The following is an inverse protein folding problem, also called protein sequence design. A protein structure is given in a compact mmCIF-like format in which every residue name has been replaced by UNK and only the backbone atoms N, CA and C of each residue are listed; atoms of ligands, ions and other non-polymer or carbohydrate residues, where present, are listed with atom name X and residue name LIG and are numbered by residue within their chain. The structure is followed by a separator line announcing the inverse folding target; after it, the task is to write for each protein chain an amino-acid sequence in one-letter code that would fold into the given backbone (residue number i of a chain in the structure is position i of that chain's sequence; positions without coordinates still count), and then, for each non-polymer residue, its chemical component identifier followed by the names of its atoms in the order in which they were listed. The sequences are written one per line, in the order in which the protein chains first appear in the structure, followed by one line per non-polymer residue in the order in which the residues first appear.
data_IF_080707383755
#
_entry.id   IF_080707383755
#
_cell.length_a   1.000
_cell.length_b   1.000
_cell.length_c   1.000
_cell.angle_alpha   90.00
_cell.angle_beta   90.00
_cell.angle_gamma   90.00
#
_symmetry.space_group_name_H-M   'P 1'
#
loop_
_entity.id
_entity.type
_entity.pdbx_description
1 polymer ?
#
# COMPACT_ATOMS: atom_id res chain seq x y z
N UNK A 1 18.03 -32.10 32.01
CA UNK A 1 18.01 -30.66 32.04
C UNK A 1 18.62 -30.75 31.20
N UNK A 2 17.73 -30.76 29.91
CA UNK A 2 18.31 -30.03 28.79
C UNK A 2 17.16 -30.16 27.56
N UNK A 3 17.10 -28.86 27.36
CA UNK A 3 17.15 -28.30 26.06
C UNK A 3 15.95 -27.35 25.78
N UNK A 4 14.92 -26.76 26.66
CA UNK A 4 14.36 -25.95 25.95
C UNK A 4 14.39 -24.78 25.45
N UNK A 5 15.89 -24.43 25.40
CA UNK A 5 16.30 -23.34 24.45
C UNK A 5 16.82 -23.78 22.83
N UNK A 6 17.18 -25.28 22.54
CA UNK A 6 17.29 -25.93 21.12
C UNK A 6 16.09 -26.19 20.61
N UNK A 7 14.72 -26.10 20.93
CA UNK A 7 14.02 -26.14 20.38
C UNK A 7 13.07 -24.98 20.12
N UNK A 8 13.83 -23.29 20.36
CA UNK A 8 13.16 -22.59 20.64
C UNK A 8 14.41 -22.03 19.14
N UNK A 9 15.25 -22.54 18.82
CA UNK A 9 16.81 -22.58 18.36
C UNK A 9 15.74 -22.85 16.47
N UNK A 10 15.69 -24.08 16.84
CA UNK A 10 15.01 -25.23 15.81
C UNK A 10 13.96 -24.50 15.19
N UNK A 11 13.01 -23.66 15.91
CA UNK A 11 11.66 -22.90 15.57
C UNK A 11 11.89 -22.04 14.55
N UNK A 12 12.90 -21.35 14.96
CA UNK A 12 13.12 -19.45 13.93
C UNK A 12 13.79 -20.14 12.39
N UNK A 13 14.81 -21.65 12.65
CA UNK A 13 15.13 -21.86 11.02
C UNK A 13 14.00 -22.29 9.93
N UNK A 14 12.51 -22.87 10.61
CA UNK A 14 11.93 -23.30 9.32
C UNK A 14 11.15 -22.19 9.14
N UNK A 15 11.49 -21.83 7.30
CA UNK A 15 11.03 -21.02 6.27
C UNK A 15 9.06 -21.53 6.94
N UNK A 16 8.85 -20.24 7.00
CA UNK A 16 7.09 -20.54 7.31
C UNK A 16 6.19 -21.58 5.82
N UNK A 17 5.64 -22.35 5.71
CA UNK A 17 5.12 -22.47 5.12
C UNK A 17 3.74 -22.19 4.27
N UNK A 18 3.76 -21.59 2.99
CA UNK A 18 2.92 -20.85 2.36
C UNK A 18 1.74 -21.35 3.31
N UNK A 19 1.08 -20.34 4.39
CA UNK A 19 -0.16 -20.57 4.48
C UNK A 19 -1.40 -20.37 3.67
N UNK A 20 -1.77 -21.24 3.00
CA UNK A 20 -3.03 -21.93 2.07
C UNK A 20 -3.62 -20.51 2.22
N UNK A 21 -3.67 -19.16 1.47
CA UNK A 21 -4.05 -18.39 2.11
C UNK A 21 -5.91 -18.41 1.67
N UNK A 22 -6.89 -17.88 2.15
CA UNK A 22 -8.41 -18.35 2.25
C UNK A 22 -9.17 -17.06 2.12
N UNK A 23 -9.98 -16.83 1.16
CA UNK A 23 -10.99 -15.68 0.66
C UNK A 23 -11.71 -15.62 2.63
N UNK A 24 -11.70 -14.18 2.61
CA UNK A 24 -12.25 -14.16 4.04
C UNK A 24 -13.59 -14.08 4.18
N UNK A 25 -14.49 -14.58 2.53
CA UNK A 25 -15.84 -14.21 2.61
C UNK A 25 -16.31 -15.11 2.36
N UNK A 26 -15.97 -16.48 1.67
CA UNK A 26 -16.33 -17.82 1.64
C UNK A 26 -15.26 -19.10 1.78
N UNK A 27 -14.34 -19.04 2.37
CA UNK A 27 -13.33 -19.81 2.79
C UNK A 27 -12.81 -20.63 1.80
N UNK A 28 -12.75 -20.08 0.54
CA UNK A 28 -11.83 -21.13 -0.45
C UNK A 28 -10.81 -20.40 -0.40
N UNK A 29 -9.78 -21.49 -0.91
CA UNK A 29 -8.53 -21.19 -1.28
C UNK A 29 -8.09 -20.49 -2.51
N UNK A 30 -6.76 -19.26 -2.13
CA UNK A 30 -6.77 -18.25 -2.97
C UNK A 30 -5.53 -19.02 -3.89
N UNK A 31 -6.01 -18.51 -5.29
CA UNK A 31 -4.24 -18.30 -6.28
C UNK A 31 -3.88 -17.09 -5.90
N UNK A 32 -2.39 -17.23 -6.43
CA UNK A 32 -1.45 -16.10 -6.28
C UNK A 32 -1.26 -15.60 -7.94
N UNK A 33 -1.54 -14.48 -8.24
CA UNK A 33 -2.15 -13.66 -7.57
C UNK A 33 -4.03 -13.27 -7.12
N UNK A 34 -4.49 -13.26 -6.07
CA UNK A 34 -5.74 -12.92 -5.83
C UNK A 34 -6.15 -11.12 -5.92
N UNK A 35 -7.79 -11.87 -5.76
CA UNK A 35 -8.31 -10.09 -5.59
C UNK A 35 -8.09 -9.36 -3.99
N UNK A 36 -8.38 -8.14 -3.79
CA UNK A 36 -8.60 -7.44 -2.61
C UNK A 36 -9.57 -6.51 -2.39
N UNK A 37 -10.25 -6.49 -1.24
CA UNK A 37 -11.06 -5.65 -1.06
C UNK A 37 -10.81 -4.59 0.19
N UNK A 38 -10.86 -3.44 0.25
CA UNK A 38 -10.74 -2.59 0.95
C UNK A 38 -11.92 -2.23 2.01
N UNK A 39 -11.90 -2.73 3.25
CA UNK A 39 -12.57 -2.42 3.97
C UNK A 39 -12.38 -1.22 4.63
N UNK A 40 -13.61 -0.47 4.58
CA UNK A 40 -13.55 0.93 4.62
C UNK A 40 -13.42 1.72 5.83
N UNK A 41 -14.44 0.51 7.11
CA UNK A 41 -14.37 1.19 8.63
C UNK A 41 -13.56 0.56 9.41
N UNK A 42 -12.75 -0.29 9.30
CA UNK A 42 -11.54 -0.63 9.88
C UNK A 42 -10.22 -0.60 8.74
N UNK A 43 -10.38 0.25 7.98
CA UNK A 43 -9.26 0.16 6.97
C UNK A 43 -8.26 -0.79 6.72
N UNK A 44 -8.92 -1.85 6.83
CA UNK A 44 -7.97 -3.19 6.61
C UNK A 44 -8.73 -3.78 5.24
N UNK A 45 -7.26 -4.33 4.16
CA UNK A 45 -7.66 -5.21 3.28
C UNK A 45 -8.00 -6.68 3.64
N UNK A 46 -8.86 -7.21 3.06
CA UNK A 46 -9.56 -8.23 2.97
C UNK A 46 -8.75 -9.14 1.70
N UNK A 47 -8.70 -10.58 1.49
CA UNK A 47 -8.09 -11.41 0.83
C UNK A 47 -9.40 -11.87 0.02
N UNK A 48 -9.62 -11.66 -1.20
CA UNK A 48 -11.36 -12.33 -1.71
C UNK A 48 -10.57 -13.41 -2.88
N UNK A 49 -11.53 -14.18 -3.41
CA UNK A 49 -11.52 -15.18 -4.68
C UNK A 49 -12.02 -14.12 -5.50
N UNK A 50 -12.16 -14.48 -6.62
CA UNK A 50 -12.33 -13.69 -8.33
C UNK A 50 -14.04 -13.83 -7.86
N UNK A 51 -14.52 -15.02 -7.65
CA UNK A 51 -15.71 -15.02 -7.67
C UNK A 51 -16.36 -13.87 -6.36
N UNK A 52 -16.00 -13.66 -5.02
CA UNK A 52 -16.40 -12.89 -4.25
C UNK A 52 -16.80 -11.31 -4.21
N UNK A 53 -15.19 -11.54 -5.17
CA UNK A 53 -14.86 -10.08 -6.01
C UNK A 53 -15.96 -9.09 -7.13
N UNK A 54 -16.62 -9.78 -7.56
CA UNK A 54 -17.57 -9.71 -8.08
C UNK A 54 -18.64 -9.25 -7.91
N UNK A 55 -19.36 -9.43 -6.29
CA UNK A 55 -20.03 -8.84 -5.80
C UNK A 55 -19.80 -7.34 -5.36
N UNK A 56 -18.53 -6.96 -5.22
CA UNK A 56 -17.97 -5.55 -5.26
C UNK A 56 -17.59 -4.94 -6.12
N UNK A 57 -17.79 -5.61 -7.71
CA UNK A 57 -17.85 -4.67 -8.54
C UNK A 57 -18.64 -3.12 -8.88
N UNK A 58 -19.80 -3.24 -8.49
CA UNK A 58 -20.48 -1.71 -8.26
C UNK A 58 -20.47 -0.94 -6.63
N UNK A 59 -20.23 -0.25 -6.72
CA UNK A 59 -20.08 0.64 -4.69
C UNK A 59 -22.07 0.64 -4.52
N UNK A 60 -22.71 0.28 -5.04
CA UNK A 60 -24.42 0.40 -4.36
C UNK A 60 -24.09 -1.09 -3.58
N UNK A 61 -23.45 -2.37 -4.09
CA UNK A 61 -23.31 -3.60 -3.91
C UNK A 61 -23.02 -3.83 -2.43
N UNK A 62 -22.46 -3.02 -1.21
CA UNK A 62 -22.14 -3.57 0.04
C UNK A 62 -22.57 -2.03 1.04
N UNK A 63 -23.39 -1.59 0.63
CA UNK A 63 -23.52 0.02 1.50
C UNK A 63 -22.90 0.56 1.92
N UNK A 64 -21.56 0.61 0.89
CA UNK A 64 -20.25 1.22 0.98
C UNK A 64 -18.89 1.30 1.97
N UNK A 65 -19.24 -0.10 2.65
CA UNK A 65 -18.62 -0.84 3.47
C UNK A 65 -17.08 -0.79 3.01
N UNK A 66 -17.53 -2.15 1.75
CA UNK A 66 -16.00 -2.54 1.02
C UNK A 66 -16.20 -1.85 -0.58
N UNK A 67 -14.80 -1.73 -0.75
CA UNK A 67 -14.47 -1.76 -1.74
C UNK A 67 -13.51 -2.55 -2.62
N UNK A 68 -13.97 -2.41 -3.82
CA UNK A 68 -13.03 -3.54 -4.37
C UNK A 68 -11.49 -2.64 -4.64
N UNK A 69 -10.64 -3.53 -4.52
CA UNK A 69 -9.08 -2.78 -5.32
C UNK A 69 -9.06 -3.06 -6.24
N UNK A 70 -8.42 -1.82 -7.10
CA UNK A 70 -7.80 -1.73 -8.17
C UNK A 70 -6.96 -2.78 -8.80
N UNK A 71 -6.69 -2.81 -9.77
CA UNK A 71 -5.26 -3.35 -10.20
C UNK A 71 -4.24 -2.56 -11.08
N UNK A 72 -4.73 -1.63 -11.23
CA UNK A 72 -3.74 -0.61 -12.08
C UNK A 72 -2.85 0.34 -11.38
N UNK A 73 -1.77 -0.18 -12.14
CA UNK A 73 -0.16 0.71 -11.81
C UNK A 73 0.17 1.32 -12.98
N UNK A 74 0.37 2.27 -12.59
CA UNK A 74 0.73 3.74 -13.39
C UNK A 74 2.03 4.88 -12.97
N UNK A 75 2.74 4.62 -13.31
CA UNK A 75 4.04 5.31 -13.50
C UNK A 75 3.84 6.12 -14.01
N UNK A 76 3.78 7.75 -13.68
CA UNK A 76 3.80 8.93 -13.91
C UNK A 76 4.87 9.90 -13.77
N UNK A 77 4.77 10.97 -14.63
CA UNK A 77 6.14 11.58 -14.95
C UNK A 77 5.86 12.58 -13.70
N UNK A 78 7.22 13.31 -13.37
CA UNK A 78 7.30 14.29 -12.02
C UNK A 78 6.15 14.71 -11.35
N UNK A 79 6.00 14.54 -10.59
CA UNK A 79 4.98 15.44 -9.84
C UNK A 79 5.24 16.42 -8.89
N UNK A 80 5.18 17.47 -8.89
CA UNK A 80 5.54 18.37 -7.56
C UNK A 80 4.84 18.25 -6.41
N UNK A 81 5.81 17.82 -5.37
CA UNK A 81 5.10 17.35 -4.03
C UNK A 81 5.91 18.33 -3.43
N UNK A 82 5.87 20.01 -4.25
CA UNK A 82 5.94 21.38 -2.79
C UNK A 82 4.33 21.31 -2.94
N UNK A 83 4.59 21.73 -1.24
CA UNK A 83 3.09 21.70 -0.53
C UNK A 83 2.79 20.58 0.15
N UNK A 84 2.81 19.50 -0.48
CA UNK A 84 2.29 17.99 -0.55
C UNK A 84 3.18 17.92 1.05
N UNK A 85 4.34 18.31 1.81
CA UNK A 85 5.17 17.60 2.94
C UNK A 85 5.37 16.63 3.07
N UNK A 86 6.40 16.04 1.61
CA UNK A 86 6.97 14.62 2.21
C UNK A 86 8.22 14.74 2.73
N UNK A 87 7.94 13.94 4.58
CA UNK A 87 9.37 14.63 4.94
C UNK A 87 10.40 14.16 4.80
N UNK A 88 10.34 12.39 5.21
CA UNK A 88 10.98 11.57 4.58
C UNK A 88 12.01 11.07 3.04
N UNK A 89 10.93 12.25 2.19
CA UNK A 89 11.17 11.50 1.06
C UNK A 89 10.42 10.37 0.07
N UNK A 90 9.47 10.08 1.12
CA UNK A 90 8.75 8.53 0.85
C UNK A 90 7.21 8.63 1.50
N UNK A 91 6.55 9.04 0.62
CA UNK A 91 4.77 9.30 1.23
C UNK A 91 3.56 8.76 0.24
N UNK A 92 2.68 8.24 0.52
CA UNK A 92 1.21 8.23 -0.26
C UNK A 92 0.29 8.90 0.14
N UNK A 93 -0.64 9.31 -0.31
CA UNK A 93 -1.76 10.15 -0.80
C UNK A 93 -2.95 9.41 -1.14
N UNK A 94 -4.05 9.25 -0.62
CA UNK A 94 -5.70 8.68 -0.51
C UNK A 94 -6.61 9.77 -0.26
N UNK A 95 -6.97 9.88 -1.79
CA UNK A 95 -8.58 10.77 -1.87
C UNK A 95 -9.36 9.89 -1.22
N UNK A 96 -9.79 10.99 -0.05
CA UNK A 96 -11.07 10.53 0.43
C UNK A 96 -12.60 10.49 -0.32
N UNK A 97 -13.75 9.91 0.45
CA UNK A 97 -14.93 9.82 -0.70
C UNK A 97 -15.33 11.71 -0.48
N UNK A 98 -15.47 11.89 0.77
CA UNK A 98 -15.48 12.96 1.76
C UNK A 98 -14.74 14.13 0.91
N UNK A 99 -13.83 14.10 -0.22
CA UNK A 99 -12.78 15.18 -1.26
C UNK A 99 -11.74 15.25 -0.50
N UNK A 100 -11.63 15.18 1.05
CA UNK A 100 -10.32 15.59 1.72
C UNK A 100 -9.19 14.05 0.92
N UNK A 101 -7.80 14.94 1.24
CA UNK A 101 -6.97 13.79 0.73
C UNK A 101 -5.77 13.46 2.18
N UNK A 102 -5.99 12.13 2.59
CA UNK A 102 -4.87 12.04 3.20
C UNK A 102 -3.37 11.64 2.60
N UNK A 103 -2.64 12.31 3.67
CA UNK A 103 -1.09 12.00 3.46
C UNK A 103 -0.82 11.23 4.28
N UNK A 104 -0.19 10.05 4.06
CA UNK A 104 0.89 8.86 4.85
C UNK A 104 1.95 8.87 4.38
N UNK A 105 2.96 8.48 5.66
CA UNK A 105 4.63 8.02 5.24
C UNK A 105 4.69 6.69 6.16
N UNK A 106 5.37 6.00 5.65
CA UNK A 106 5.29 4.90 6.24
C UNK A 106 6.88 4.96 7.48
N UNK A 107 6.28 4.69 8.28
CA UNK A 107 7.73 4.27 9.79
C UNK A 107 7.36 3.08 10.40
N UNK A 108 8.79 3.14 11.24
CA UNK A 108 8.72 1.48 12.25
C UNK A 108 7.60 1.48 13.13
N UNK A 109 6.72 2.38 13.04
CA UNK A 109 5.49 2.47 14.21
C UNK A 109 4.26 1.91 13.29
N UNK A 110 4.64 2.07 11.93
CA UNK A 110 3.25 1.94 11.24
C UNK A 110 2.84 3.30 9.78
N UNK A 111 1.86 3.81 9.74
CA UNK A 111 2.01 4.66 8.99
C UNK A 111 1.20 6.21 9.49
N UNK A 112 2.14 7.28 9.53
CA UNK A 112 2.09 8.72 10.17
C UNK A 112 0.82 9.29 9.28
N UNK A 113 -0.26 9.81 9.27
CA UNK A 113 -1.13 10.36 8.70
C UNK A 113 -0.99 11.83 8.78
N UNK A 114 -1.31 12.73 7.93
CA UNK A 114 -1.80 13.58 7.97
C UNK A 114 -2.98 14.45 7.31
N UNK A 115 -3.90 15.50 6.72
CA UNK A 115 -4.45 15.77 6.24
C UNK A 115 -4.26 16.85 4.87
N UNK A 116 -4.00 16.90 3.91
CA UNK A 116 -3.19 17.55 2.93
C UNK A 116 -4.33 18.95 2.60
N UNK A 117 -3.67 20.03 2.10
CA UNK A 117 -4.43 21.16 1.93
C UNK A 117 -5.04 20.79 0.80
N UNK A 118 -6.31 21.16 0.61
CA UNK A 118 -7.16 21.12 -0.81
C UNK A 118 -6.74 21.52 -1.90
N UNK A 119 -6.09 23.19 -1.81
CA UNK A 119 -6.17 23.70 -2.89
C UNK A 119 -4.27 23.44 -3.33
N UNK A 120 -3.27 23.40 -2.65
CA UNK A 120 -1.90 21.79 -2.85
C UNK A 120 -2.86 21.03 -3.57
N UNK A 121 -3.62 20.36 -2.86
CA UNK A 121 -3.83 18.78 -4.42
C UNK A 121 -4.58 19.38 -5.23
N UNK A 122 -5.65 20.31 -5.68
CA UNK A 122 -5.90 20.53 -6.63
C UNK A 122 -4.91 20.98 -7.58
N UNK A 123 -3.99 21.75 -6.99
CA UNK A 123 -2.87 21.93 -8.06
C UNK A 123 -2.12 20.95 -8.80
N UNK A 124 -1.41 19.68 -7.69
CA UNK A 124 -1.35 18.86 -8.29
C UNK A 124 -1.89 18.17 -9.16
N UNK A 125 -3.22 18.06 -9.12
CA UNK A 125 -4.20 16.92 -9.96
C UNK A 125 -4.09 18.03 -11.46
N UNK A 126 -4.24 19.20 -11.44
CA UNK A 126 -4.36 19.96 -12.36
C UNK A 126 -3.43 19.85 -13.27
N UNK A 127 -1.64 19.32 -12.60
CA UNK A 127 -0.80 19.43 -13.50
C UNK A 127 -0.53 17.81 -13.62
N UNK A 128 -1.16 17.04 -13.13
CA UNK A 128 -0.78 15.70 -13.53
C UNK A 128 -2.39 14.91 -13.70
N UNK A 129 -2.90 14.78 -15.28
CA UNK A 129 -4.39 14.29 -15.38
C UNK A 129 -4.65 13.43 -15.07
N UNK A 130 -4.03 12.02 -14.87
CA UNK A 130 -4.08 10.52 -14.49
C UNK A 130 -4.47 10.70 -12.75
N UNK A 131 -4.09 11.70 -12.10
CA UNK A 131 -4.95 11.98 -10.69
C UNK A 131 -6.21 12.21 -10.34
N UNK A 132 -6.86 12.95 -11.54
CA UNK A 132 -7.84 13.22 -11.44
C UNK A 132 -9.00 12.20 -11.15
N UNK A 133 -8.77 10.81 -12.39
CA UNK A 133 -9.32 9.63 -12.51
C UNK A 133 -9.36 8.72 -11.51
N UNK A 134 -8.44 9.06 -9.90
CA UNK A 134 -7.98 8.01 -9.01
C UNK A 134 -9.30 7.75 -8.07
N UNK A 135 -9.74 6.64 -7.71
CA UNK A 135 -10.48 5.65 -7.25
C UNK A 135 -10.28 5.97 -5.62
N UNK A 136 -11.07 6.98 -5.39
CA UNK A 136 -11.23 7.53 -3.54
C UNK A 136 -10.87 6.05 -2.92
N UNK A 137 -10.14 6.30 -1.60
CA UNK A 137 -10.60 5.31 -0.62
C UNK A 137 -9.22 3.94 -0.78
N UNK A 138 -8.80 3.44 -2.40
CA UNK A 138 -9.06 2.45 -2.94
C UNK A 138 -7.49 2.48 -4.24
N UNK A 139 -7.19 3.92 -4.48
CA UNK A 139 -6.12 4.10 -5.01
C UNK A 139 -5.16 5.20 -4.48
N UNK A 140 -4.03 5.77 -5.22
CA UNK A 140 -2.80 6.21 -3.93
C UNK A 140 -2.04 6.98 -5.00
N UNK A 141 -1.41 8.17 -4.80
CA UNK A 141 -0.08 8.80 -5.55
C UNK A 141 0.63 8.43 -4.37
N UNK A 142 1.63 7.65 -4.68
CA UNK A 142 2.67 6.70 -4.05
C UNK A 142 3.96 7.51 -5.00
N UNK A 143 4.84 8.32 -3.78
CA UNK A 143 5.83 9.00 -3.83
C UNK A 143 7.18 8.44 -3.13
N UNK A 144 8.34 8.34 -4.11
CA UNK A 144 9.70 7.94 -3.41
C UNK A 144 10.52 9.23 -4.36
N UNK A 145 10.80 10.40 -3.58
CA UNK A 145 11.83 11.02 -3.69
C UNK A 145 13.51 10.97 -2.76
N UNK A 146 13.41 9.79 -1.81
CA UNK A 146 14.39 9.93 -1.02
C UNK A 146 15.82 9.21 -1.66
N UNK A 147 16.63 9.69 -0.95
CA UNK A 147 17.68 9.04 -1.87
C UNK A 147 18.70 9.57 -3.13
N UNK A 148 17.64 10.41 -3.09
CA UNK A 148 17.99 10.84 -5.23
C UNK A 148 16.94 10.45 -6.11
N UNK A 149 15.86 9.83 -5.57
CA UNK A 149 15.21 9.32 -6.41
C UNK A 149 14.07 10.25 -6.92
N UNK A 150 13.47 9.37 -7.60
CA UNK A 150 12.41 10.47 -8.78
C UNK A 150 11.23 9.76 -9.25
N UNK A 151 10.51 9.21 -8.15
CA UNK A 151 9.83 8.01 -8.84
C UNK A 151 7.87 8.42 -8.14
N UNK A 152 7.11 8.33 -9.11
CA UNK A 152 5.46 8.54 -8.43
C UNK A 152 4.58 7.69 -9.75
N UNK A 153 3.96 7.08 -9.02
CA UNK A 153 3.12 6.18 -9.34
C UNK A 153 1.72 6.40 -8.92
N UNK A 154 0.42 5.85 -9.76
CA UNK A 154 -0.42 5.74 -9.09
C UNK A 154 -0.46 4.48 -8.86
N UNK A 155 -1.05 4.00 -8.06
CA UNK A 155 -0.88 2.38 -6.92
C UNK A 155 -2.42 2.22 -6.53
N UNK A 156 -3.04 0.98 -6.35
CA UNK A 156 -3.18 0.19 -5.35
C UNK A 156 -3.05 0.67 -4.13
N UNK A 157 -4.12 0.50 -3.51
CA UNK A 157 -4.22 0.93 -1.62
C UNK A 157 -3.53 -0.11 -1.09
N UNK A 158 -2.99 -1.42 -1.37
CA UNK A 158 -2.82 -3.08 -1.04
C UNK A 158 -1.00 -2.62 -1.48
N UNK A 159 -0.68 -1.83 -2.46
CA UNK A 159 0.67 -1.78 -3.01
C UNK A 159 1.61 -0.42 -1.17
N UNK A 160 0.51 0.12 -1.49
CA UNK A 160 1.48 1.34 -0.28
C UNK A 160 0.93 0.49 1.26
N UNK A 161 0.04 -0.48 1.38
CA UNK A 161 0.66 -1.62 2.91
C UNK A 161 1.17 -2.35 3.09
N UNK A 162 1.37 -3.41 1.98
CA UNK A 162 2.74 -3.99 1.43
C UNK A 162 3.94 -2.54 1.63
N UNK A 163 4.25 -1.91 1.42
CA UNK A 163 5.24 -1.18 1.84
C UNK A 163 5.60 -0.42 3.38
N UNK A 164 4.19 -0.27 4.09
CA UNK A 164 4.43 0.17 5.11
C UNK A 164 4.63 -1.16 6.05
N UNK A 165 4.35 -2.59 5.48
CA UNK A 165 4.53 -3.45 6.20
C UNK A 165 6.22 -3.71 6.37
N UNK A 166 6.79 -3.84 4.37
CA UNK A 166 8.15 -3.32 4.59
C UNK A 166 9.15 -2.77 5.66
N UNK A 167 8.66 -1.84 5.85
CA UNK A 167 9.37 -0.35 6.47
C UNK A 167 9.54 -0.88 7.53
N UNK A 168 8.11 -1.97 8.24
CA UNK A 168 8.16 -2.02 9.47
C UNK A 168 8.92 -2.83 10.07
N UNK A 169 9.39 -3.93 9.11
CA UNK A 169 9.77 -5.48 9.62
C UNK A 169 11.43 -4.89 9.02
N UNK A 170 11.97 -4.09 8.02
CA UNK A 170 13.01 -4.17 7.96
C UNK A 170 13.80 -2.35 8.16
N UNK A 171 13.15 -1.59 9.11
CA UNK A 171 13.62 -0.58 9.40
C UNK A 171 14.55 -0.63 10.64
N UNK A 172 15.48 -0.33 10.97
CA UNK A 172 16.25 -0.40 12.37
C UNK A 172 17.11 0.65 12.25
N UNK A 173 16.79 1.07 13.84
CA UNK A 173 17.81 2.00 14.20
C UNK A 173 16.72 3.61 13.81
N UNK A 174 17.73 4.66 14.09
CA UNK A 174 17.15 5.91 13.89
C UNK A 174 16.62 6.26 12.14
N UNK A 175 18.07 5.60 11.46
CA UNK A 175 17.85 5.92 10.24
C UNK A 175 17.79 4.91 9.34
N UNK A 176 17.04 3.86 9.75
CA UNK A 176 16.25 2.72 8.89
C UNK A 176 17.57 1.54 8.67
N UNK A 177 18.62 1.86 9.21
CA UNK A 177 19.91 1.02 9.55
C UNK A 177 19.69 1.26 7.02
N UNK A 178 21.06 -0.54 6.82
CA UNK A 178 21.48 -0.51 5.60
C UNK A 178 20.53 -1.68 5.00
N UNK A 179 19.69 -2.49 5.42
CA UNK A 179 18.73 -2.87 4.96
C UNK A 179 17.27 -2.10 4.08
N UNK A 180 16.75 -0.96 5.30
CA UNK A 180 15.47 -1.17 4.43
C UNK A 180 15.25 -0.25 2.81
N UNK A 181 16.57 0.21 2.65
CA UNK A 181 16.08 1.13 1.69
C UNK A 181 16.62 0.19 0.22
N UNK A 182 17.81 -1.08 0.31
CA UNK A 182 17.48 -1.99 -1.03
C UNK A 182 15.98 -2.46 -0.96
N UNK A 183 15.53 -2.85 -0.11
CA UNK A 183 13.98 -3.58 0.14
C UNK A 183 13.34 -3.00 -0.97
N UNK A 184 13.07 -1.16 -0.23
CA UNK A 184 12.54 0.08 -0.98
C UNK A 184 12.61 -0.19 -2.45
N UNK A 185 13.87 -0.30 -2.77
CA UNK A 185 14.36 -0.28 -4.08
C UNK A 185 13.99 -1.53 -4.86
N UNK A 186 13.93 -2.33 -4.22
CA UNK A 186 13.41 -3.62 -5.04
C UNK A 186 11.72 -3.37 -4.73
N UNK A 187 11.22 -2.97 -4.48
CA UNK A 187 9.91 -3.44 -4.23
C UNK A 187 9.29 -1.98 -5.32
N UNK A 188 9.87 -0.97 -5.80
CA UNK A 188 9.85 0.26 -6.68
C UNK A 188 10.52 -0.73 -8.22
N UNK A 189 11.44 -0.99 -8.02
CA UNK A 189 11.00 -2.11 -9.23
C UNK A 189 10.39 -2.97 -9.95
N UNK A 190 10.36 -3.96 -9.19
CA UNK A 190 8.86 -4.57 -9.23
C UNK A 190 7.86 -4.29 -9.39
N UNK A 191 6.89 -3.22 -9.33
CA UNK A 191 6.31 -1.85 -9.30
C UNK A 191 6.51 -1.44 -11.13
N UNK A 192 7.67 -1.51 -11.81
CA UNK A 192 7.69 -1.20 -12.85
C UNK A 192 7.52 -2.32 -13.97
N UNK A 193 8.00 -3.56 -13.13
CA UNK A 193 7.87 -5.05 -13.95
C UNK A 193 6.46 -5.31 -14.35
N UNK A 194 5.24 -5.06 -13.29
CA UNK A 194 4.14 -5.32 -13.12
C UNK A 194 3.61 -4.02 -13.97
N UNK A 195 3.77 -3.24 -14.29
CA UNK A 195 3.17 -2.41 -15.41
C UNK A 195 1.99 -3.22 -16.40
N UNK A 196 0.63 -3.10 -16.51
CA UNK A 196 -0.29 -3.75 -17.01
C UNK A 196 -1.82 -2.21 -17.23
#
# INVERSE_FOLDING_TARGET
MTDALGRIISRAGTRPEPVDERCDLCAVELPDPHRHLLDTDRHEIRCVCQACSLLFDREAASDGHYRLVPRRRLRLPEVSTEGLGVPVGLAFFVPRSGGTVDAHYPSPAGATRWEVDQAVWRDVVARCPPLADMAPEVEALLVNIARGHSEHWLVPIDDCFALVTLVRREWRGLSGGTRVWPEIDRFFAALTEQRR
#
